data_IF_023731121007
#
_entry.id   IF_023731121007
#
_cell.length_a   1.000
_cell.length_b   1.000
_cell.length_c   1.000
_cell.angle_alpha   90.00
_cell.angle_beta   90.00
_cell.angle_gamma   90.00
#
_symmetry.space_group_name_H-M   'P 1'
#
loop_
_entity.id
_entity.type
_entity.pdbx_description
1 polymer ?
#
# COMPACT_ATOMS: atom_id res chain seq x y z
N UNK A 1 3.77 -29.77 -10.95
CA UNK A 1 4.98 -28.94 -11.56
C UNK A 1 5.04 -27.93 -10.02
N UNK A 2 6.31 -28.21 -9.59
CA UNK A 2 6.73 -27.69 -8.70
C UNK A 2 7.44 -26.33 -8.44
N UNK A 3 6.66 -25.13 -7.83
CA UNK A 3 7.13 -24.19 -7.76
C UNK A 3 8.58 -23.76 -7.36
N UNK A 4 9.28 -23.06 -8.14
CA UNK A 4 11.29 -22.64 -7.62
C UNK A 4 10.94 -21.77 -6.50
N UNK A 5 11.50 -21.78 -5.67
CA UNK A 5 11.61 -21.36 -3.80
C UNK A 5 11.79 -19.73 -4.28
N UNK A 6 12.49 -18.98 -5.14
CA UNK A 6 12.22 -17.69 -5.90
C UNK A 6 10.49 -17.34 -5.84
N UNK A 7 10.16 -18.33 -6.57
CA UNK A 7 8.30 -18.05 -7.25
C UNK A 7 7.68 -18.69 -5.62
N UNK A 8 8.08 -18.76 -4.92
CA UNK A 8 7.58 -19.23 -3.50
C UNK A 8 7.47 -17.88 -2.89
N UNK A 9 8.40 -17.15 -2.77
CA UNK A 9 9.04 -16.42 -1.82
C UNK A 9 8.14 -15.00 -2.39
N UNK A 10 7.88 -15.16 -3.73
CA UNK A 10 7.31 -14.00 -4.34
C UNK A 10 6.22 -14.01 -3.93
N UNK A 11 5.37 -14.74 -4.51
CA UNK A 11 3.71 -15.48 -4.19
C UNK A 11 3.75 -14.73 -2.47
N UNK A 12 4.08 -15.21 -1.58
CA UNK A 12 4.16 -15.26 -0.31
C UNK A 12 4.16 -13.74 -0.12
N UNK A 13 5.42 -13.19 -0.48
CA UNK A 13 5.23 -11.55 -0.02
C UNK A 13 4.11 -10.80 -0.81
N UNK A 14 3.99 -11.08 -2.12
CA UNK A 14 2.52 -10.38 -2.68
C UNK A 14 1.47 -10.83 -2.06
N UNK A 15 0.93 -12.13 -1.10
CA UNK A 15 -0.21 -12.55 -0.57
C UNK A 15 -0.33 -11.53 0.83
N UNK A 16 1.22 -11.83 1.67
CA UNK A 16 0.96 -10.56 2.55
C UNK A 16 0.89 -9.46 1.82
N UNK A 17 1.23 -8.91 1.45
CA UNK A 17 1.06 -7.80 1.18
C UNK A 17 -0.08 -7.09 0.44
N UNK A 18 -0.54 -7.85 -0.28
CA UNK A 18 -2.41 -7.76 -0.41
C UNK A 18 -3.20 -8.31 0.75
N UNK A 19 -2.79 -9.53 2.27
CA UNK A 19 -3.53 -8.97 3.51
C UNK A 19 -3.22 -8.11 4.40
N UNK A 20 -1.94 -7.51 4.34
CA UNK A 20 -1.93 -6.46 5.06
C UNK A 20 -2.62 -5.12 4.82
N UNK A 21 -2.25 -4.90 3.13
CA UNK A 21 -3.53 -3.94 2.71
C UNK A 21 -4.67 -3.75 3.03
N UNK A 22 -5.43 -5.03 3.01
CA UNK A 22 -6.92 -4.85 3.42
C UNK A 22 -6.81 -4.70 4.58
N UNK A 23 -6.22 -5.27 5.99
CA UNK A 23 -6.44 -5.15 7.59
C UNK A 23 -6.16 -3.53 7.61
N UNK A 24 -5.09 -2.83 6.54
CA UNK A 24 -4.58 -1.21 6.58
C UNK A 24 -6.53 -0.70 6.79
N UNK A 25 -6.62 -0.97 5.23
CA UNK A 25 -7.92 -0.19 4.82
C UNK A 25 -9.04 -0.69 5.60
N UNK A 26 -9.38 -1.76 6.63
CA UNK A 26 -10.84 -2.08 7.65
C UNK A 26 -10.17 -1.16 8.36
N UNK A 27 -8.78 -1.26 9.16
CA UNK A 27 -8.62 -0.20 10.33
C UNK A 27 -8.53 1.33 9.92
N UNK A 28 -8.43 1.76 8.69
CA UNK A 28 -8.52 2.96 8.14
C UNK A 28 -10.03 3.20 8.23
N UNK A 29 -10.92 2.32 7.52
CA UNK A 29 -12.67 2.39 7.85
C UNK A 29 -12.74 1.98 9.23
N UNK A 30 -12.63 1.65 10.18
CA UNK A 30 -13.19 1.35 11.50
C UNK A 30 -12.78 2.42 12.34
N UNK A 31 -11.51 2.96 11.92
CA UNK A 31 -10.96 4.52 12.48
C UNK A 31 -11.89 5.36 12.13
N UNK A 32 -11.94 5.18 11.07
CA UNK A 32 -12.72 6.59 10.67
C UNK A 32 -14.24 6.97 11.15
N UNK A 33 -15.39 5.36 11.40
CA UNK A 33 -16.33 5.16 11.74
C UNK A 33 -16.27 5.68 12.98
N UNK A 34 -15.72 4.96 13.90
CA UNK A 34 -15.60 5.57 15.42
C UNK A 34 -15.21 6.97 15.34
N UNK A 35 -14.25 8.12 14.99
CA UNK A 35 -13.83 9.27 15.53
C UNK A 35 -15.68 9.96 14.78
N UNK A 36 -15.85 9.77 13.35
CA UNK A 36 -16.92 10.57 13.05
C UNK A 36 -18.32 10.06 13.70
N UNK A 37 -18.44 8.96 14.52
CA UNK A 37 -20.05 8.63 14.81
C UNK A 37 -19.83 9.43 16.39
N UNK A 38 -18.54 8.92 17.17
CA UNK A 38 -18.40 9.03 18.17
C UNK A 38 -18.00 10.58 18.99
N UNK A 39 -17.60 11.32 18.03
CA UNK A 39 -16.57 12.90 18.41
C UNK A 39 -17.44 13.89 17.87
N UNK A 40 -18.05 13.78 16.81
CA UNK A 40 -19.03 14.80 15.76
C UNK A 40 -17.73 15.28 15.45
N UNK A 41 -16.62 15.22 14.75
CA UNK A 41 -15.44 15.94 14.45
C UNK A 41 -15.89 15.71 12.91
N UNK A 42 -15.27 16.77 11.73
CA UNK A 42 -15.52 17.30 10.57
C UNK A 42 -14.65 15.99 9.61
N UNK A 43 -15.22 15.89 8.68
CA UNK A 43 -15.33 14.78 7.91
C UNK A 43 -13.91 14.54 7.58
N UNK A 44 -13.60 15.70 6.94
CA UNK A 44 -11.82 15.68 6.37
C UNK A 44 -11.17 15.49 7.62
N UNK A 45 -10.89 15.95 8.49
CA UNK A 45 -10.09 15.52 9.73
C UNK A 45 -9.63 14.42 9.99
N UNK A 46 -11.27 14.01 10.30
CA UNK A 46 -11.18 12.22 10.36
C UNK A 46 -11.00 11.37 9.25
N UNK A 47 -10.96 11.62 8.15
CA UNK A 47 -10.71 10.64 7.16
C UNK A 47 -8.80 11.22 7.05
N UNK A 48 -8.18 12.37 7.68
CA UNK A 48 -6.96 12.42 7.40
C UNK A 48 -6.61 11.75 8.07
N UNK A 49 -7.06 11.63 9.44
CA UNK A 49 -6.28 11.00 11.12
C UNK A 49 -6.47 9.43 10.43
N UNK A 50 -7.42 8.77 10.27
CA UNK A 50 -7.59 7.71 9.58
C UNK A 50 -6.89 6.87 8.98
N UNK A 51 -6.79 7.46 7.40
CA UNK A 51 -5.85 7.33 6.37
C UNK A 51 -4.46 7.26 6.62
N UNK A 52 -4.04 8.09 7.54
CA UNK A 52 -2.57 7.84 8.52
C UNK A 52 -2.21 6.62 8.86
N UNK A 53 -3.04 6.37 10.20
CA UNK A 53 -3.04 5.57 10.91
C UNK A 53 -3.29 3.95 9.93
N UNK A 54 -4.04 3.76 9.00
CA UNK A 54 -3.81 2.87 8.30
C UNK A 54 -2.21 2.63 7.09
N UNK A 55 -2.37 4.11 6.56
CA UNK A 55 -0.82 3.85 6.36
C UNK A 55 0.73 3.60 7.04
N UNK A 56 0.10 4.00 8.23
CA UNK A 56 1.34 3.60 9.28
C UNK A 56 1.63 2.35 9.89
N UNK A 57 0.10 1.62 10.02
CA UNK A 57 0.17 0.11 10.46
C UNK A 57 0.53 -0.56 9.13
N UNK A 58 -0.08 -0.18 7.72
CA UNK A 58 0.34 -1.03 6.32
C UNK A 58 2.14 -0.88 6.47
N UNK A 59 2.61 0.40 7.00
CA UNK A 59 4.37 0.37 6.67
C UNK A 59 4.99 -0.48 7.77
N UNK A 60 4.47 -0.81 9.05
CA UNK A 60 4.80 -1.05 10.31
C UNK A 60 4.91 -2.98 9.84
N UNK A 61 3.71 -3.43 9.22
CA UNK A 61 3.32 -4.60 8.87
C UNK A 61 4.16 -4.98 7.95
N UNK A 62 4.09 -4.10 6.87
CA UNK A 62 4.98 -4.52 5.61
C UNK A 62 6.80 -4.65 5.65
N UNK A 63 7.07 -3.73 6.79
CA UNK A 63 8.57 -3.63 7.56
C UNK A 63 8.96 -4.48 8.26
N UNK A 64 8.20 -4.98 9.27
CA UNK A 64 8.30 -6.13 10.25
C UNK A 64 7.96 -7.65 9.98
N UNK A 65 6.85 -7.79 9.22
CA UNK A 65 6.24 -9.13 9.16
C UNK A 65 6.55 -9.73 7.82
N UNK A 66 6.42 -8.93 6.37
CA UNK A 66 6.32 -8.82 5.05
C UNK A 66 7.83 -9.54 4.16
N UNK A 67 8.52 -8.10 4.35
CA UNK A 67 9.92 -7.92 3.74
C UNK A 67 10.78 -8.09 5.14
N UNK A 68 10.40 -7.84 6.51
CA UNK A 68 11.32 -7.63 7.01
C UNK A 68 12.79 -7.47 7.39
N UNK A 69 12.43 -5.98 6.84
CA UNK A 69 13.93 -4.96 6.44
C UNK A 69 13.67 -3.44 7.52
N UNK A 70 14.58 -4.37 8.78
CA UNK A 70 14.06 -3.29 9.97
C UNK A 70 15.18 -2.13 9.81
N UNK A 71 16.16 -1.95 8.88
CA UNK A 71 17.00 -1.42 8.92
C UNK A 71 16.19 0.12 8.10
N UNK A 72 17.41 1.15 8.25
CA UNK A 72 17.09 2.72 7.46
C UNK A 72 15.61 2.79 7.39
N UNK A 73 14.83 3.26 8.68
CA UNK A 73 13.18 3.03 8.51
C UNK A 73 13.01 4.41 8.28
N UNK A 74 13.27 5.35 7.81
CA UNK A 74 12.87 6.68 7.78
C UNK A 74 13.00 6.81 6.59
N UNK A 75 14.08 6.62 5.90
CA UNK A 75 14.24 6.49 4.23
C UNK A 75 13.11 5.23 3.38
N UNK A 76 13.34 4.03 3.99
CA UNK A 76 12.35 3.32 3.71
C UNK A 76 10.25 3.78 3.93
N UNK A 77 10.25 4.38 4.87
CA UNK A 77 8.87 4.91 4.68
C UNK A 77 9.27 6.08 4.23
N UNK A 78 9.67 7.03 3.68
CA UNK A 78 9.72 7.99 2.69
C UNK A 78 9.46 7.09 1.31
N UNK A 79 10.30 6.18 0.96
CA UNK A 79 9.69 5.14 -0.42
C UNK A 79 8.68 5.00 -0.35
N UNK A 80 8.09 4.25 0.68
CA UNK A 80 6.72 3.64 0.97
C UNK A 80 5.53 4.15 0.64
N UNK A 81 5.48 5.54 1.44
CA UNK A 81 4.72 6.96 0.98
C UNK A 81 4.87 7.47 -0.15
N UNK A 82 5.69 7.70 -0.94
CA UNK A 82 5.70 8.03 -2.20
C UNK A 82 5.02 7.27 -3.12
N UNK A 83 5.39 5.49 -2.79
CA UNK A 83 4.62 4.79 -3.81
C UNK A 83 3.24 4.67 -3.12
N UNK A 84 2.97 5.13 -1.92
CA UNK A 84 1.20 5.38 -2.01
C UNK A 84 1.10 6.62 -2.99
N UNK A 85 1.44 7.22 -2.41
CA UNK A 85 1.05 8.78 -3.56
C UNK A 85 1.20 8.33 -5.36
N UNK A 86 2.26 7.46 -5.73
CA UNK A 86 1.85 6.93 -6.80
C UNK A 86 1.07 6.44 -7.33
N UNK A 87 0.37 5.51 -6.49
CA UNK A 87 -0.64 4.77 -6.37
C UNK A 87 -2.05 5.49 -6.80
N UNK A 88 -2.35 6.41 -5.66
CA UNK A 88 -3.31 7.41 -6.08
C UNK A 88 -3.46 8.13 -7.16
N UNK A 89 -2.43 8.42 -7.40
CA UNK A 89 -1.71 9.14 -8.99
C UNK A 89 -2.60 8.49 -10.19
N UNK A 90 -1.86 6.91 -10.10
CA UNK A 90 -1.81 6.14 -10.85
C UNK A 90 -3.57 5.57 -11.01
N UNK A 91 -4.01 5.36 -9.78
CA UNK A 91 -5.85 5.32 -9.42
C UNK A 91 -6.07 5.89 -10.50
N UNK A 92 -6.38 7.05 -10.26
CA UNK A 92 -6.82 8.46 -10.77
C UNK A 92 -6.70 8.44 -12.13
N UNK A 93 -5.59 8.34 -12.66
CA UNK A 93 -5.30 8.02 -14.23
C UNK A 93 -6.49 7.29 -14.73
N UNK A 94 -6.50 5.72 -14.38
CA UNK A 94 -7.15 4.87 -14.41
C UNK A 94 -8.18 4.59 -14.66
N UNK A 95 -9.57 5.73 -13.24
CA UNK A 95 -10.40 6.23 -13.28
C UNK A 95 -10.76 7.05 -14.66
N UNK A 96 -9.84 8.38 -14.63
CA UNK A 96 -10.14 9.61 -15.29
C UNK A 96 -10.28 8.39 -17.24
N UNK A 97 -9.36 8.17 -17.28
CA UNK A 97 -9.13 7.35 -18.56
C UNK A 97 -10.47 5.82 -18.68
N UNK A 98 -10.73 5.51 -17.78
CA UNK A 98 -11.91 4.55 -17.69
C UNK A 98 -13.30 5.00 -17.91
N UNK A 99 -13.27 6.41 -17.40
CA UNK A 99 -14.85 7.34 -18.00
C UNK A 99 -14.74 7.90 -19.43
N UNK A 100 -13.32 7.79 -20.09
CA UNK A 100 -13.40 8.58 -21.52
C UNK A 100 -13.80 7.26 -22.26
N UNK A 101 -13.73 6.20 -21.87
CA UNK A 101 -13.52 5.15 -22.55
C UNK A 101 -15.35 4.65 -22.24
N UNK A 102 -16.09 5.25 -21.47
CA UNK A 102 -17.85 4.23 -21.13
C UNK A 102 -17.62 3.49 -20.14
N UNK A 103 -16.27 3.42 -19.34
CA UNK A 103 -16.42 1.92 -18.62
C UNK A 103 -16.90 2.93 -17.74
N UNK A 104 -18.09 1.95 -16.76
CA UNK A 104 -18.51 1.93 -15.75
C UNK A 104 -17.79 2.11 -14.20
N UNK A 105 -17.96 3.15 -13.44
CA UNK A 105 -17.40 3.89 -13.03
C UNK A 105 -16.30 2.73 -11.74
N UNK A 106 -17.34 1.70 -11.43
CA UNK A 106 -17.19 1.03 -10.76
C UNK A 106 -16.44 -0.55 -11.39
N UNK A 107 -16.58 -0.48 -12.21
CA UNK A 107 -15.25 -1.48 -13.11
C UNK A 107 -13.97 -0.89 -12.81
N UNK A 108 -13.83 -0.08 -13.49
CA UNK A 108 -12.93 0.98 -12.95
C UNK A 108 -12.14 0.97 -12.50
N UNK A 109 -12.70 1.23 -11.11
CA UNK A 109 -12.32 1.22 -9.85
C UNK A 109 -11.79 -0.26 -9.16
N UNK A 110 -12.30 -1.29 -9.67
CA UNK A 110 -12.34 -2.60 -8.90
C UNK A 110 -10.80 -2.42 -10.30
N UNK A 111 -10.61 -2.79 -11.23
CA UNK A 111 -9.25 -2.99 -12.04
C UNK A 111 -8.29 -1.79 -11.51
N UNK A 112 -8.25 -0.51 -11.20
CA UNK A 112 -7.54 0.44 -10.70
C UNK A 112 -7.32 -0.25 -9.55
N UNK A 113 -7.89 -0.63 -8.44
CA UNK A 113 -7.73 -1.12 -7.16
C UNK A 113 -6.45 -2.97 -7.59
N UNK A 114 -6.74 -3.71 -8.82
CA UNK A 114 -5.74 -4.72 -8.71
C UNK A 114 -4.38 -4.08 -9.24
N UNK A 115 -4.67 -3.28 -10.38
CA UNK A 115 -3.20 -2.30 -10.90
C UNK A 115 -2.71 -1.64 -9.59
N UNK A 116 -3.15 -0.90 -9.15
CA UNK A 116 -2.02 -0.23 -8.47
C UNK A 116 -2.19 -1.26 -6.79
N UNK A 117 -2.44 -2.64 -6.65
CA UNK A 117 -1.72 -3.03 -5.47
C UNK A 117 -0.55 -4.02 -6.38
N UNK A 118 -0.67 -4.28 -7.36
CA UNK A 118 0.31 -5.41 -7.78
C UNK A 118 1.74 -4.29 -7.83
N UNK A 119 1.32 -3.07 -8.81
CA UNK A 119 2.22 -2.21 -9.21
C UNK A 119 2.84 -1.77 -8.07
N UNK A 120 2.18 -1.01 -6.70
CA UNK A 120 2.75 -0.48 -5.41
C UNK A 120 3.32 -1.65 -4.68
N UNK A 121 2.90 -3.18 -4.91
CA UNK A 121 3.72 -4.09 -4.41
C UNK A 121 5.21 -3.92 -4.64
N UNK A 122 5.44 -4.04 -6.40
CA UNK A 122 6.62 -4.72 -7.60
C UNK A 122 7.43 -3.29 -7.04
N UNK A 123 7.09 -1.87 -6.84
CA UNK A 123 8.32 -0.85 -6.30
C UNK A 123 8.25 -1.04 -5.08
N UNK A 124 7.18 -1.35 -4.04
CA UNK A 124 8.49 -1.34 -2.42
C UNK A 124 8.88 -2.91 -2.11
N UNK A 125 8.94 -3.65 -3.21
CA UNK A 125 9.41 -4.72 -2.79
C UNK A 125 10.83 -4.31 -3.54
N UNK A 126 11.20 -3.59 -4.65
CA UNK A 126 12.62 -3.54 -5.08
C UNK A 126 13.06 -1.83 -4.75
N UNK A 127 12.27 -0.83 -4.34
CA UNK A 127 12.85 0.07 -3.72
C UNK A 127 12.98 0.45 -2.48
N UNK A 128 11.66 0.14 -2.21
CA UNK A 128 11.44 0.67 -0.74
C UNK A 128 11.67 -0.57 0.53
N UNK A 129 11.82 -1.94 -0.32
CA UNK A 129 11.97 -2.98 0.48
C UNK A 129 13.42 -3.80 -0.05
N UNK A 130 13.69 -3.05 -1.01
CA UNK A 130 15.41 -3.89 -1.54
C UNK A 130 16.85 -3.81 -0.81
N UNK A 131 17.30 -4.49 -1.33
CA UNK A 131 18.79 -5.04 -0.44
C UNK A 131 19.50 -3.90 -0.83
N UNK A 132 19.74 -2.84 0.14
CA UNK A 132 20.66 -1.96 0.01
C UNK A 132 21.73 -2.40 0.20
N UNK A 133 23.23 -1.94 -1.16
CA UNK A 133 24.19 -2.79 -1.54
C UNK A 133 24.98 -2.13 -0.14
N UNK A 134 25.68 -3.07 0.89
CA UNK A 134 26.52 -2.54 1.91
C UNK A 134 27.30 -1.27 1.44
N UNK A 135 27.51 -0.39 2.57
CA UNK A 135 28.66 0.07 2.52
C UNK A 135 29.80 0.05 1.64
N UNK A 136 30.12 0.44 0.48
CA UNK A 136 31.83 0.39 0.04
C UNK A 136 32.82 0.61 1.12
N UNK A 137 33.19 -0.13 1.80
CA UNK A 137 33.99 -0.03 3.15
C UNK A 137 35.16 1.43 2.72
N UNK A 138 34.72 2.06 4.09
CA UNK A 138 36.24 3.36 4.36
C UNK A 138 36.96 3.13 5.50
#
# INVERSE_FOLDING_TARGET
>A
MKLGDDQKRFLRTFILYAMIGGISAATDAGVFYLLFQLAGFDEFLVNLISTHCGIFLSFFLNRNFNFRKTDQTGKRFVSFYLTGLFGLALSSAILWAGGRLGIPPMIAKLFSIVVVAVTQFLINRTVAFGDSKPPSGK
#
